data_IF_761457806466
#
_entry.id   IF_761457806466
#
_cell.length_a   1.000
_cell.length_b   1.000
_cell.length_c   1.000
_cell.angle_alpha   90.00
_cell.angle_beta   90.00
_cell.angle_gamma   90.00
#
_symmetry.space_group_name_H-M   'P 1'
#
loop_
_entity.id
_entity.type
_entity.pdbx_description
1 polymer ?
#
# COMPACT_ATOMS: atom_id res chain seq x y z
N UNK A 1 -61.22 -10.68 -18.44
CA UNK A 1 -60.12 -11.82 -18.14
C UNK A 1 -59.03 -11.19 -17.87
N UNK A 2 -58.33 -10.68 -16.33
CA UNK A 2 -56.74 -10.39 -16.26
C UNK A 2 -56.11 -10.47 -14.89
N UNK A 3 -55.24 -11.24 -15.32
CA UNK A 3 -54.60 -12.37 -14.30
C UNK A 3 -53.25 -12.66 -15.03
N UNK A 4 -52.29 -11.98 -14.84
CA UNK A 4 -50.40 -12.50 -15.45
C UNK A 4 -49.52 -11.37 -15.13
N UNK A 5 -49.63 -10.59 -13.86
CA UNK A 5 -48.19 -10.26 -13.92
C UNK A 5 -47.88 -10.29 -11.78
N UNK A 6 -47.88 -11.37 -11.15
CA UNK A 6 -47.58 -11.76 -9.92
C UNK A 6 -46.19 -12.20 -9.70
N UNK A 7 -45.17 -12.12 -11.02
CA UNK A 7 -44.07 -13.11 -10.78
C UNK A 7 -42.90 -12.00 -11.14
N UNK A 8 -43.03 -10.95 -11.29
CA UNK A 8 -42.03 -10.50 -12.21
C UNK A 8 -41.25 -9.45 -10.91
N UNK A 9 -41.73 -9.14 -9.94
CA UNK A 9 -41.23 -8.32 -8.84
C UNK A 9 -40.28 -9.14 -7.24
N UNK A 10 -40.72 -10.24 -7.49
CA UNK A 10 -39.65 -11.22 -6.51
C UNK A 10 -38.71 -11.24 -7.41
N UNK A 11 -38.31 -11.55 -8.67
CA UNK A 11 -37.32 -11.82 -9.17
C UNK A 11 -36.35 -10.89 -8.73
N UNK A 12 -36.62 -9.34 -8.94
CA UNK A 12 -35.77 -8.45 -9.06
C UNK A 12 -35.19 -7.82 -7.74
N UNK A 13 -36.12 -8.44 -6.54
CA UNK A 13 -35.31 -8.49 -5.59
C UNK A 13 -34.65 -8.87 -5.14
N UNK A 14 -34.47 -10.31 -5.84
CA UNK A 14 -33.48 -11.40 -5.14
C UNK A 14 -32.12 -10.65 -6.25
N UNK A 15 -32.38 -10.32 -7.34
CA UNK A 15 -31.28 -9.60 -7.93
C UNK A 15 -30.48 -8.45 -7.07
N UNK A 16 -30.86 -7.55 -6.84
CA UNK A 16 -31.12 -6.40 -6.01
C UNK A 16 -30.04 -6.56 -4.88
N UNK A 17 -31.17 -7.52 -4.18
CA UNK A 17 -30.26 -8.10 -2.88
C UNK A 17 -28.80 -9.01 -3.29
N UNK A 18 -28.52 -9.77 -3.98
CA UNK A 18 -27.46 -10.06 -4.28
C UNK A 18 -26.04 -8.90 -4.98
N UNK A 19 -26.56 -8.26 -6.20
CA UNK A 19 -26.12 -6.87 -5.81
C UNK A 19 -25.55 -6.20 -5.26
N UNK A 20 -26.20 -6.26 -3.71
CA UNK A 20 -25.99 -5.35 -2.40
C UNK A 20 -25.01 -6.54 -1.89
N UNK A 21 -25.10 -7.46 -1.88
CA UNK A 21 -23.88 -8.46 -1.38
C UNK A 21 -22.90 -8.94 -2.17
N UNK A 22 -23.03 -8.39 -3.52
CA UNK A 22 -21.30 -8.33 -3.77
C UNK A 22 -21.06 -7.05 -3.54
N UNK A 23 -21.69 -5.87 -3.55
CA UNK A 23 -21.51 -4.70 -3.38
C UNK A 23 -20.41 -5.11 -2.21
N UNK A 24 -20.55 -5.58 -1.59
CA UNK A 24 -19.67 -5.42 0.42
C UNK A 24 -18.75 -6.16 -0.15
N UNK A 25 -19.15 -7.64 -1.01
CA UNK A 25 -17.82 -8.39 -1.01
C UNK A 25 -16.75 -7.42 -2.12
N UNK A 26 -16.91 -6.39 -2.36
CA UNK A 26 -15.87 -6.00 -2.76
C UNK A 26 -14.71 -4.79 -1.76
N UNK A 27 -14.77 -4.40 -0.84
CA UNK A 27 -14.39 -3.60 0.57
C UNK A 27 -13.55 -3.97 1.42
N UNK A 28 -12.50 -4.19 1.15
CA UNK A 28 -11.13 -5.22 1.41
C UNK A 28 -11.73 -4.71 2.74
N UNK A 29 -11.42 -5.48 3.73
CA UNK A 29 -11.02 -5.51 5.19
C UNK A 29 -10.56 -4.73 6.05
N UNK A 30 -11.24 -3.52 6.51
CA UNK A 30 -10.10 -2.50 7.36
C UNK A 30 -9.04 -2.89 8.28
N UNK A 31 -9.23 -4.17 8.74
CA UNK A 31 -8.13 -4.53 9.45
C UNK A 31 -7.28 -5.23 8.11
N UNK A 32 -7.26 -5.67 6.90
CA UNK A 32 -6.61 -6.23 6.12
C UNK A 32 -5.19 -5.18 5.48
N UNK A 33 -6.48 -3.87 5.18
CA UNK A 33 -5.56 -3.15 4.73
C UNK A 33 -4.79 -2.00 5.52
N UNK A 34 -4.81 -2.29 6.60
CA UNK A 34 -4.24 -1.74 7.66
C UNK A 34 -3.10 -2.47 7.68
N UNK A 35 -3.16 -3.81 7.94
CA UNK A 35 -2.03 -4.78 8.15
C UNK A 35 -0.98 -4.74 7.10
N UNK A 36 -1.57 -4.65 6.06
CA UNK A 36 -0.71 -4.07 4.51
C UNK A 36 0.22 -3.22 4.60
N UNK A 37 -0.56 -2.15 5.42
CA UNK A 37 0.19 -0.46 5.11
C UNK A 37 1.47 -0.65 6.21
N UNK A 38 0.72 -1.17 7.07
CA UNK A 38 2.38 -1.36 8.18
C UNK A 38 3.08 -2.10 7.43
N UNK A 39 2.86 -3.40 7.12
CA UNK A 39 3.80 -4.39 6.25
C UNK A 39 4.86 -3.50 5.31
N UNK A 40 4.37 -3.02 4.50
CA UNK A 40 5.02 -2.12 3.36
C UNK A 40 6.03 -1.10 4.18
N UNK A 41 5.46 -0.06 5.42
CA UNK A 41 6.08 0.96 6.16
C UNK A 41 7.08 0.10 6.53
N UNK A 42 6.82 -1.05 7.43
CA UNK A 42 8.28 -1.71 7.92
C UNK A 42 9.26 -2.53 6.40
N UNK A 43 8.66 -2.59 5.72
CA UNK A 43 9.52 -2.73 5.05
C UNK A 43 10.60 -1.68 4.52
N UNK A 44 10.05 -1.10 4.50
CA UNK A 44 11.20 0.49 4.03
C UNK A 44 12.15 0.93 5.08
N UNK A 45 11.61 0.66 6.41
CA UNK A 45 12.28 0.57 7.17
C UNK A 45 13.58 -0.68 7.36
N UNK A 46 13.24 -1.42 7.18
CA UNK A 46 14.40 -2.89 7.21
C UNK A 46 15.31 -1.64 5.72
N UNK A 47 14.62 -1.98 4.77
CA UNK A 47 15.61 -1.70 3.87
C UNK A 47 16.39 -0.56 3.96
N UNK A 48 15.94 1.13 5.16
CA UNK A 48 16.99 1.73 5.44
C UNK A 48 17.92 0.99 6.04
N UNK A 49 17.62 0.17 7.45
CA UNK A 49 18.78 -0.19 8.51
C UNK A 49 19.65 -0.45 7.44
N UNK A 50 19.52 -1.54 6.78
CA UNK A 50 19.67 -2.10 5.90
C UNK A 50 20.95 -1.56 4.90
N UNK A 51 20.56 -0.21 4.56
CA UNK A 51 21.35 0.94 3.82
C UNK A 51 22.31 1.31 4.83
N UNK A 52 21.83 1.80 6.00
CA UNK A 52 23.22 2.31 6.84
C UNK A 52 23.78 1.26 7.29
N UNK A 53 23.47 -0.15 7.56
CA UNK A 53 24.63 -1.08 7.73
C UNK A 53 25.55 -0.85 7.06
N UNK A 54 25.47 -0.72 5.18
CA UNK A 54 26.00 -1.19 4.51
C UNK A 54 27.76 -0.05 4.55
N UNK A 55 26.58 0.87 4.31
CA UNK A 55 27.54 2.44 4.63
C UNK A 55 28.45 2.20 5.80
N UNK A 56 27.96 1.89 7.05
CA UNK A 56 28.80 1.69 7.95
C UNK A 56 30.00 1.14 8.06
N UNK A 57 29.88 -0.33 7.33
CA UNK A 57 30.80 -1.44 6.78
C UNK A 57 31.78 -0.87 5.70
N UNK A 58 31.59 0.17 5.45
CA UNK A 58 32.68 0.62 3.99
C UNK A 58 32.15 0.20 2.74
N UNK A 59 30.77 -0.17 2.74
CA UNK A 59 30.37 -0.87 1.47
C UNK A 59 29.46 0.03 0.95
N UNK A 60 29.21 0.36 -0.53
CA UNK A 60 28.65 1.47 -1.50
C UNK A 60 26.85 1.41 -1.37
N UNK A 61 26.33 0.46 -0.41
CA UNK A 61 25.09 0.25 -0.50
C UNK A 61 24.03 -0.21 -1.52
N UNK A 62 25.10 -0.87 -2.92
CA UNK A 62 24.93 -0.56 -4.01
C UNK A 62 22.66 -1.31 -4.22
N UNK A 63 22.93 -2.74 -3.16
CA UNK A 63 21.57 -3.60 -3.38
C UNK A 63 20.23 -3.40 -2.97
N UNK A 64 20.93 -2.29 -1.85
CA UNK A 64 19.90 -1.86 -0.26
C UNK A 64 19.39 -0.68 -1.19
N UNK A 65 20.13 0.41 -1.87
CA UNK A 65 19.57 1.22 -2.38
C UNK A 65 18.58 1.13 -3.64
N UNK A 66 19.10 -0.35 -4.50
CA UNK A 66 17.53 -0.82 -5.58
C UNK A 66 16.56 -1.10 -4.80
N UNK A 67 16.75 -1.95 -3.77
CA UNK A 67 15.27 -2.26 -3.35
C UNK A 67 14.82 -1.23 -2.78
N UNK A 68 15.45 -0.29 -2.06
CA UNK A 68 14.71 1.17 -1.55
C UNK A 68 13.82 1.73 -2.29
N UNK A 69 14.38 1.91 -3.95
CA UNK A 69 14.29 2.71 -4.69
C UNK A 69 12.41 2.02 -5.39
N UNK A 70 12.84 0.66 -5.68
CA UNK A 70 12.06 -0.51 -5.55
C UNK A 70 10.12 -0.31 -5.18
N UNK A 71 10.94 -0.30 -3.77
CA UNK A 71 9.79 -0.68 -2.61
C UNK A 71 8.86 1.19 -2.64
N UNK A 72 9.56 1.86 -2.93
CA UNK A 72 9.20 3.81 -3.00
C UNK A 72 8.21 3.70 -3.99
N UNK A 73 8.66 2.93 -4.97
CA UNK A 73 7.77 3.14 -6.42
C UNK A 73 6.40 2.32 -5.86
N UNK A 74 5.96 1.10 -5.43
CA UNK A 74 5.23 0.78 -5.07
C UNK A 74 3.90 1.39 -4.67
N UNK A 75 2.78 1.28 -4.92
CA UNK A 75 1.40 2.21 -4.93
C UNK A 75 1.09 2.21 -3.44
N UNK A 76 0.71 2.90 -2.80
CA UNK A 76 -0.18 2.76 -1.19
C UNK A 76 -1.65 2.91 -1.62
N UNK A 77 -1.80 1.77 -0.76
CA UNK A 77 -3.31 2.45 -0.38
C UNK A 77 -4.10 3.41 0.00
N UNK A 78 -4.89 3.94 -0.27
CA UNK A 78 -4.62 5.40 -0.15
C UNK A 78 -6.15 5.75 1.11
N UNK A 79 -6.93 4.83 1.44
CA UNK A 79 -7.70 4.72 2.44
C UNK A 79 -7.26 4.05 4.14
N UNK A 80 -6.20 4.41 4.09
CA UNK A 80 -5.39 4.35 5.45
C UNK A 80 -6.00 5.22 6.69
N UNK A 81 -5.96 4.44 7.88
CA UNK A 81 -6.29 6.08 8.99
C UNK A 81 -5.32 7.03 8.99
N UNK A 82 -5.65 8.03 8.99
CA UNK A 82 -5.09 9.13 9.28
C UNK A 82 -3.89 9.20 9.54
N UNK A 83 -3.50 8.43 10.42
CA UNK A 83 -2.52 8.79 11.76
C UNK A 83 -1.39 7.71 11.39
N UNK A 84 -1.56 6.49 10.73
CA UNK A 84 -0.84 5.84 9.86
C UNK A 84 -0.40 6.43 8.93
N UNK A 85 -0.86 6.81 8.12
CA UNK A 85 -0.90 7.49 6.56
C UNK A 85 0.06 8.60 6.79
N UNK A 86 -0.30 9.64 8.19
CA UNK A 86 0.99 10.70 8.59
C UNK A 86 2.69 9.82 9.00
N UNK A 87 2.23 8.29 9.49
CA UNK A 87 3.73 7.83 9.72
C UNK A 87 4.16 7.45 8.73
N UNK A 88 3.81 6.66 7.67
CA UNK A 88 4.06 6.25 6.40
C UNK A 88 4.34 7.20 5.44
N UNK A 89 3.93 8.64 5.60
CA UNK A 89 4.01 9.41 4.68
C UNK A 89 5.73 10.23 5.31
N UNK A 90 5.82 9.54 6.37
CA UNK A 90 7.44 10.34 7.19
C UNK A 90 8.46 9.31 6.88
N UNK A 91 7.73 8.24 6.57
CA UNK A 91 8.93 7.37 6.42
C UNK A 91 9.40 7.19 4.85
N UNK A 92 8.14 7.25 3.95
CA UNK A 92 8.27 7.44 2.99
C UNK A 92 9.26 8.77 2.42
N UNK A 93 9.05 9.91 2.80
CA UNK A 93 10.05 11.44 2.85
C UNK A 93 11.08 10.84 3.21
N UNK A 94 12.00 9.75 4.30
CA UNK A 94 12.74 10.00 4.98
C UNK A 94 13.57 8.79 3.80
N UNK A 95 12.45 7.79 3.74
CA UNK A 95 13.37 6.71 2.60
C UNK A 95 13.85 7.56 0.95
N UNK A 96 12.55 8.64 0.17
CA UNK A 96 13.21 9.02 -0.96
C UNK A 96 14.67 10.41 -0.20
N UNK A 97 14.77 10.68 0.59
CA UNK A 97 15.78 11.91 0.97
C UNK A 97 17.06 11.17 1.06
N UNK A 98 17.27 9.53 1.87
CA UNK A 98 18.19 8.86 1.78
C UNK A 98 18.47 8.55 0.24
N UNK A 99 17.68 7.64 -0.66
CA UNK A 99 17.42 7.89 -2.09
C UNK A 99 18.95 8.90 -2.65
N UNK A 100 18.26 9.86 -2.10
CA UNK A 100 18.90 11.29 -3.01
C UNK A 100 20.15 11.66 -2.45
N UNK A 101 20.28 11.17 -0.98
CA UNK A 101 21.75 11.38 -0.52
C UNK A 101 22.53 10.67 -1.04
N UNK A 102 22.22 9.46 -1.27
CA UNK A 102 22.97 8.06 -1.81
C UNK A 102 23.78 8.42 -3.22
N UNK A 103 22.54 8.91 -4.19
CA UNK A 103 22.95 9.34 -5.65
C UNK A 103 23.64 10.41 -5.46
N UNK A 104 23.50 11.61 -4.85
CA UNK A 104 24.47 12.78 -4.38
C UNK A 104 25.99 12.14 -4.49
N UNK A 105 26.17 11.41 -3.25
CA UNK A 105 27.37 10.80 -2.89
C UNK A 105 28.37 9.98 -3.62
N UNK A 106 27.48 9.63 -4.74
CA UNK A 106 28.08 8.39 -5.61
C UNK A 106 28.69 9.65 -7.16
N UNK A 107 27.78 10.39 -7.15
CA UNK A 107 28.25 11.61 -8.18
C UNK A 107 29.79 12.68 -8.06
N UNK A 108 29.89 12.34 -6.19
CA UNK A 108 30.76 13.27 -5.75
C UNK A 108 32.02 12.31 -5.63
N UNK A 109 32.25 10.99 -5.30
CA UNK A 109 32.71 10.00 -5.73
C UNK A 109 33.55 9.79 -7.09
#
# INVERSE_FOLDING_TARGET
AASAQAGATSSASGVAGAAALMALQGVEDPTERRRRAIRRGSGLLDRLDELKLALLGGQDGAAALSRLARDIGEQRDEEAEPGLTAVLDQIDLRASVELAKAEMSRIRA
#
